data_IF_052697848968
#
_entry.id   IF_052697848968
#
_cell.length_a   1.000
_cell.length_b   1.000
_cell.length_c   1.000
_cell.angle_alpha   90.00
_cell.angle_beta   90.00
_cell.angle_gamma   90.00
#
_symmetry.space_group_name_H-M   'P 1'
#
loop_
_entity.id
_entity.type
_entity.pdbx_description
1 polymer ?
#
# COMPACT_ATOMS: atom_id res chain seq x y z
N UNK A 1 0.81 8.59 23.28
CA UNK A 1 1.89 7.80 22.81
C UNK A 1 2.19 6.38 22.31
N UNK A 2 1.35 6.35 20.66
CA UNK A 2 1.07 4.80 20.11
C UNK A 2 1.76 4.05 19.69
N UNK A 3 3.04 3.54 20.91
CA UNK A 3 4.11 2.94 19.99
C UNK A 3 3.51 1.90 19.04
N UNK A 4 3.31 1.61 18.04
CA UNK A 4 3.11 0.48 16.67
C UNK A 4 3.24 -0.62 17.69
N UNK A 5 2.66 -1.67 17.77
CA UNK A 5 3.08 -2.92 18.16
C UNK A 5 3.55 -3.90 16.73
N UNK A 6 4.42 -4.55 16.49
CA UNK A 6 4.48 -5.82 15.70
C UNK A 6 3.41 -6.47 15.62
N UNK A 7 2.43 -6.99 16.93
CA UNK A 7 1.32 -8.06 16.44
C UNK A 7 0.13 -7.14 16.22
N UNK A 8 0.44 -5.36 16.26
CA UNK A 8 -1.21 -4.87 14.89
C UNK A 8 -0.49 -4.85 13.73
N UNK A 9 0.69 -4.73 13.18
CA UNK A 9 1.71 -4.23 12.26
C UNK A 9 0.84 -5.76 10.71
N UNK A 10 1.19 -6.86 11.76
CA UNK A 10 0.68 -7.98 11.30
C UNK A 10 -0.79 -8.30 10.99
N UNK A 11 -1.66 -7.90 11.79
CA UNK A 11 -2.96 -7.80 11.98
C UNK A 11 -3.67 -6.88 10.65
N UNK A 12 -2.69 -5.22 10.05
CA UNK A 12 -3.17 -4.67 9.52
C UNK A 12 -2.90 -4.97 8.04
N UNK A 13 -2.00 -5.52 7.87
CA UNK A 13 -1.02 -6.19 6.49
C UNK A 13 -2.46 -7.54 6.29
N UNK A 14 -2.33 -8.54 7.24
CA UNK A 14 -3.81 -9.71 7.01
C UNK A 14 -4.87 -8.98 6.39
N UNK A 15 -5.54 -7.82 7.07
CA UNK A 15 -6.52 -7.52 6.70
C UNK A 15 -6.51 -6.28 5.37
N UNK A 16 -5.12 -5.84 4.97
CA UNK A 16 -5.03 -5.80 3.46
C UNK A 16 -4.63 -6.81 2.70
N UNK A 17 -3.97 -7.58 2.94
CA UNK A 17 -4.44 -9.31 2.16
C UNK A 17 -5.57 -9.58 2.12
N UNK A 18 -6.62 -9.46 3.12
CA UNK A 18 -8.09 -9.97 3.17
C UNK A 18 -8.69 -8.96 1.94
N UNK A 19 -8.31 -7.28 1.41
CA UNK A 19 -8.76 -6.70 0.57
C UNK A 19 -8.44 -6.75 -0.54
N UNK A 20 -6.80 -7.15 -1.05
CA UNK A 20 -6.25 -7.48 -1.53
C UNK A 20 -6.99 -8.99 -2.46
N UNK A 21 -7.65 -9.36 -1.77
CA UNK A 21 -8.09 -10.79 -2.28
C UNK A 21 -9.56 -10.57 -3.10
N UNK A 22 -9.89 -9.37 -2.83
CA UNK A 22 -11.35 -8.68 -4.03
C UNK A 22 -11.07 -7.91 -5.08
N UNK A 23 -9.83 -7.83 -5.27
CA UNK A 23 -9.52 -7.25 -6.58
C UNK A 23 -10.04 -8.61 -8.09
N UNK A 24 -11.02 -7.53 -8.88
CA UNK A 24 -11.24 -7.92 -9.94
C UNK A 24 -9.69 -8.55 -11.10
N UNK A 25 -9.27 -9.66 -10.82
CA UNK A 25 -8.19 -10.18 -11.38
C UNK A 25 -7.85 -9.44 -13.09
N UNK A 26 -6.50 -9.56 -13.66
CA UNK A 26 -6.24 -8.91 -14.37
C UNK A 26 -4.71 -9.29 -14.58
N UNK A 27 -4.17 -9.39 -16.05
CA UNK A 27 -3.15 -10.37 -17.00
C UNK A 27 -2.08 -8.81 -16.73
N UNK A 28 -2.32 -8.14 -16.33
CA UNK A 28 -1.57 -6.71 -16.52
C UNK A 28 -0.96 -6.37 -15.38
N UNK A 29 -1.43 -6.23 -14.11
CA UNK A 29 -1.19 -5.34 -12.98
C UNK A 29 -1.91 -6.42 -11.60
N UNK A 30 -0.91 -6.30 -10.36
CA UNK A 30 -1.02 -6.76 -9.37
C UNK A 30 -2.50 -6.74 -8.95
N UNK A 31 -3.16 -7.66 -7.57
CA UNK A 31 -4.08 -7.06 -7.05
C UNK A 31 -3.35 -6.52 -5.62
N UNK A 32 -4.20 -5.87 -5.13
CA UNK A 32 -3.05 -4.92 -3.99
C UNK A 32 -4.03 -4.17 -3.40
N UNK A 33 -3.61 -4.37 -1.92
CA UNK A 33 -4.67 -3.99 -0.95
C UNK A 33 -4.07 -2.44 0.16
N UNK A 34 -4.77 -1.83 0.97
CA UNK A 34 -4.08 -0.94 1.52
C UNK A 34 -5.29 -0.46 2.78
N UNK A 35 -4.57 -0.41 3.98
CA UNK A 35 -5.19 0.69 4.87
C UNK A 35 -4.40 1.26 5.20
N UNK A 36 -5.03 3.11 5.58
CA UNK A 36 -4.87 3.65 6.85
C UNK A 36 -5.58 3.53 7.98
N UNK A 37 -4.21 3.46 9.24
CA UNK A 37 -5.14 3.48 10.36
C UNK A 37 -4.20 4.67 11.08
N UNK A 38 -5.25 5.54 11.83
CA UNK A 38 -4.86 6.39 12.49
C UNK A 38 -3.94 6.26 14.05
N UNK A 39 -2.94 7.25 14.56
CA UNK A 39 -2.63 7.17 15.62
C UNK A 39 -3.22 6.20 16.80
N UNK A 40 -4.53 6.31 17.03
CA UNK A 40 -5.37 5.66 18.05
C UNK A 40 -5.58 4.30 18.09
N UNK A 41 -4.93 3.37 16.38
CA UNK A 41 -4.92 2.51 16.19
C UNK A 41 -6.26 1.76 15.38
N UNK A 42 -7.27 2.65 15.22
CA UNK A 42 -8.67 2.17 14.21
C UNK A 42 -8.19 2.73 12.82
N UNK A 43 -8.43 2.46 11.85
CA UNK A 43 -8.94 1.71 10.39
C UNK A 43 -9.75 3.28 10.16
N UNK A 44 -9.33 4.19 9.41
CA UNK A 44 -9.41 5.41 9.07
C UNK A 44 -9.98 5.37 7.54
N UNK A 45 -9.42 4.46 6.32
CA UNK A 45 -10.26 4.10 5.93
C UNK A 45 -9.20 3.04 4.89
N UNK A 46 -9.52 2.20 3.91
CA UNK A 46 -9.13 1.19 3.03
C UNK A 46 -9.25 0.85 1.51
N UNK A 47 -8.37 0.39 1.20
CA UNK A 47 -8.79 0.17 -0.37
C UNK A 47 -8.25 -1.00 -1.32
N UNK A 48 -8.67 -1.38 -2.30
CA UNK A 48 -7.90 -2.60 -3.40
C UNK A 48 -7.85 -1.70 -4.16
N UNK A 49 -6.81 -2.26 -5.13
CA UNK A 49 -6.53 -1.89 -6.41
C UNK A 49 -8.09 -2.51 -7.82
N UNK A 50 -8.29 -1.36 -8.14
CA UNK A 50 -9.86 -1.24 -8.96
C UNK A 50 -10.62 -1.41 -8.56
N UNK A 51 -11.04 -1.22 -7.40
CA UNK A 51 -12.29 -0.57 -6.18
C UNK A 51 -13.19 -0.16 -7.23
N UNK A 52 -12.93 1.08 -7.49
CA UNK A 52 -13.72 2.45 -8.18
C UNK A 52 -13.18 2.61 -9.46
N UNK A 53 -12.31 1.80 -10.14
CA UNK A 53 -12.00 2.10 -11.55
C UNK A 53 -10.83 1.55 -11.52
N UNK A 54 -10.26 0.83 -13.32
CA UNK A 54 -9.53 -0.32 -13.53
C UNK A 54 -8.17 -0.25 -13.57
N UNK A 55 -7.60 1.36 -13.14
CA UNK A 55 -6.51 1.64 -13.29
C UNK A 55 -6.46 1.83 -12.05
N UNK A 56 -6.98 1.94 -11.15
CA UNK A 56 -6.81 2.55 -9.34
C UNK A 56 -6.27 1.99 -8.67
N UNK A 57 -5.31 2.30 -7.96
CA UNK A 57 -4.50 1.30 -7.19
C UNK A 57 -4.88 1.90 -5.54
N UNK A 58 -4.81 0.75 -4.89
CA UNK A 58 -5.25 -0.09 -3.63
C UNK A 58 -4.55 1.42 -2.74
N UNK A 59 -3.75 2.19 -2.71
CA UNK A 59 -3.49 3.28 -2.03
C UNK A 59 -4.05 4.65 -2.20
N UNK A 60 -4.40 4.76 -3.56
CA UNK A 60 -5.23 5.95 -3.98
C UNK A 60 -6.50 5.88 -3.56
N UNK A 61 -7.15 4.63 -3.70
CA UNK A 61 -8.11 3.87 -3.54
C UNK A 61 -8.63 4.54 -1.72
N UNK A 62 -7.55 4.20 -0.97
CA UNK A 62 -7.62 4.49 0.35
C UNK A 62 -7.78 5.88 0.48
N UNK A 63 -6.60 6.79 0.09
CA UNK A 63 -6.74 8.33 0.47
C UNK A 63 -7.52 8.81 -0.32
N UNK A 64 -8.35 8.37 -1.35
CA UNK A 64 -9.70 8.83 -1.78
C UNK A 64 -10.84 9.34 -1.11
N UNK A 65 -11.05 8.14 0.10
CA UNK A 65 -11.69 8.40 1.09
C UNK A 65 -11.41 9.66 2.09
N UNK A 66 -10.53 10.01 2.23
CA UNK A 66 -10.08 10.86 3.30
C UNK A 66 -9.91 12.56 2.56
N UNK A 67 -10.54 13.55 3.32
CA UNK A 67 -9.58 15.28 2.60
C UNK A 67 -8.27 14.76 3.19
N UNK A 68 -7.37 15.46 2.31
CA UNK A 68 -5.72 15.48 1.82
C UNK A 68 -5.20 16.32 2.80
N UNK A 69 -6.07 17.09 3.91
CA UNK A 69 -5.92 18.23 4.71
C UNK A 69 -6.35 17.68 6.00
N UNK A 70 -6.71 15.71 6.14
CA UNK A 70 -7.56 15.23 7.44
C UNK A 70 -6.23 15.05 8.46
N UNK A 71 -6.33 15.89 9.52
CA UNK A 71 -5.55 15.98 10.50
C UNK A 71 -4.52 14.49 11.05
N UNK A 72 -6.14 13.65 10.92
CA UNK A 72 -5.75 12.12 11.59
C UNK A 72 -4.36 11.38 10.38
N UNK A 73 -4.36 12.12 9.51
CA UNK A 73 -3.23 11.40 8.65
C UNK A 73 -1.96 11.98 9.05
N UNK A 74 -1.17 12.91 10.02
CA UNK A 74 0.05 13.53 10.31
C UNK A 74 0.26 12.22 11.48
N UNK A 75 -0.18 11.51 12.18
CA UNK A 75 -0.01 10.45 13.13
C UNK A 75 -0.36 8.95 12.18
N UNK A 76 -1.16 8.76 10.87
CA UNK A 76 -1.08 7.71 10.45
C UNK A 76 -0.53 6.75 9.88
N UNK A 77 -0.33 5.41 10.08
CA UNK A 77 0.39 4.87 9.19
C UNK A 77 -0.58 3.87 8.08
N UNK A 78 0.15 3.52 6.75
CA UNK A 78 -0.22 3.36 5.63
C UNK A 78 0.21 1.92 6.01
N UNK A 79 -0.67 0.82 5.59
CA UNK A 79 -0.35 -0.80 5.29
C UNK A 79 -0.52 -1.26 3.67
N UNK A 80 0.12 -1.57 3.67
CA UNK A 80 0.42 -1.90 1.53
C UNK A 80 0.65 -3.64 1.51
N UNK A 81 -0.16 -4.49 0.93
CA UNK A 81 0.49 -5.48 0.77
C UNK A 81 1.54 -5.48 -0.71
N UNK A 82 1.79 -4.27 -1.11
CA UNK A 82 2.58 -4.15 -2.51
C UNK A 82 3.48 -3.14 -1.98
N UNK A 83 4.72 -2.64 -2.38
CA UNK A 83 5.57 -1.15 -2.23
C UNK A 83 4.69 -0.64 -2.94
N UNK A 84 4.53 0.54 -2.61
CA UNK A 84 3.69 1.67 -3.08
C UNK A 84 4.43 2.11 -4.74
N UNK A 85 3.69 2.55 -5.83
CA UNK A 85 4.71 2.76 -7.01
C UNK A 85 5.17 3.57 -7.14
N UNK A 86 6.74 3.81 -7.64
CA UNK A 86 7.60 4.84 -7.90
C UNK A 86 7.17 5.54 -9.31
N UNK A 87 6.57 5.12 -9.87
CA UNK A 87 6.62 5.34 -11.69
C UNK A 87 4.48 5.09 -11.93
N UNK A 88 3.95 5.65 -12.58
CA UNK A 88 3.09 5.68 -13.33
C UNK A 88 2.97 6.15 -14.83
N UNK A 89 1.94 5.65 -15.74
CA UNK A 89 2.14 5.45 -16.88
C UNK A 89 0.97 6.92 -17.08
N UNK A 90 0.97 7.64 -17.88
CA UNK A 90 0.28 8.98 -17.94
C UNK A 90 0.51 10.33 -17.10
N UNK A 91 -0.60 11.08 -16.80
CA UNK A 91 -0.82 12.34 -15.60
C UNK A 91 -0.85 12.03 -14.73
N UNK A 92 -0.59 10.70 -14.33
CA UNK A 92 -1.09 10.23 -12.96
C UNK A 92 0.33 10.30 -11.72
N UNK A 93 -0.32 10.68 -10.25
CA UNK A 93 0.55 11.12 -9.34
C UNK A 93 0.87 9.37 -9.04
N UNK A 94 2.36 9.06 -8.45
CA UNK A 94 2.54 8.05 -8.32
C UNK A 94 1.85 7.72 -6.77
N UNK A 95 2.01 6.19 -6.64
CA UNK A 95 1.22 6.17 -5.09
C UNK A 95 2.36 6.48 -3.31
N UNK A 96 3.53 6.13 -4.20
CA UNK A 96 5.14 6.79 -3.11
C UNK A 96 4.81 8.44 -2.82
N UNK A 97 4.42 9.18 -4.07
CA UNK A 97 4.00 11.07 -4.19
C UNK A 97 2.65 11.24 -3.62
N UNK A 98 1.76 10.67 -3.50
CA UNK A 98 0.54 10.50 -2.75
C UNK A 98 0.96 10.81 -1.56
N UNK A 99 1.32 9.91 -0.95
CA UNK A 99 1.52 9.13 0.32
C UNK A 99 2.12 10.26 1.31
N UNK A 100 3.29 10.92 0.48
CA UNK A 100 4.53 12.27 0.81
C UNK A 100 3.19 13.65 0.61
N UNK A 101 2.37 13.46 -0.14
CA UNK A 101 1.59 14.82 -0.24
C UNK A 101 0.38 15.63 0.73
N UNK A 102 -0.28 13.52 1.81
CA UNK A 102 -0.77 13.94 2.51
C UNK A 102 -0.46 13.90 3.57
N UNK A 103 1.03 13.10 3.97
CA UNK A 103 2.26 13.56 5.05
C UNK A 103 1.60 11.92 5.78
N UNK A 104 1.19 11.41 5.08
CA UNK A 104 1.49 9.83 6.38
C UNK A 104 2.75 9.71 6.26
N UNK A 105 3.56 9.75 8.46
CA UNK A 105 4.73 9.52 8.69
C UNK A 105 5.35 8.04 8.40
N UNK A 106 4.55 6.94 8.32
CA UNK A 106 4.78 5.55 8.28
C UNK A 106 3.98 4.90 7.45
N UNK A 107 4.61 4.00 6.56
CA UNK A 107 4.07 3.25 5.49
C UNK A 107 4.84 1.36 6.33
N UNK A 108 3.72 0.67 6.00
CA UNK A 108 4.40 -0.95 6.60
C UNK A 108 3.85 -1.39 5.10
N UNK A 109 5.09 -2.74 4.57
CA UNK A 109 5.09 -3.59 3.54
C UNK A 109 4.90 -4.90 3.56
N UNK A 110 4.07 -5.55 2.90
CA UNK A 110 4.38 -7.45 2.79
C UNK A 110 5.25 -7.44 2.11
N UNK A 111 5.62 -7.16 0.54
CA UNK A 111 6.68 -7.15 -0.49
C UNK A 111 6.83 -6.25 -1.16
N UNK A 112 8.13 -6.17 -1.80
CA UNK A 112 8.76 -5.03 -2.24
C UNK A 112 8.25 -5.97 -4.21
N UNK A 113 7.98 -4.63 -4.67
CA UNK A 113 7.39 -4.97 -5.94
C UNK A 113 8.30 -5.86 -7.12
N UNK A 114 8.48 -6.69 -7.36
CA UNK A 114 9.42 -7.61 -7.91
C UNK A 114 9.62 -7.05 -9.54
N UNK A 115 10.38 -6.82 -10.66
CA UNK A 115 11.12 -6.58 -11.95
C UNK A 115 10.24 -7.25 -12.80
N UNK A 116 9.40 -7.32 -12.91
CA UNK A 116 7.79 -8.01 -13.60
C UNK A 116 6.81 -7.09 -14.63
N UNK A 117 6.88 -5.64 -13.90
CA UNK A 117 5.94 -4.63 -14.71
C UNK A 117 6.70 -3.55 -14.92
N UNK A 118 7.06 -3.16 -13.50
CA UNK A 118 8.25 -2.07 -14.02
C UNK A 118 9.82 -2.53 -13.47
N UNK A 119 10.30 -1.73 -14.36
CA UNK A 119 11.99 -1.79 -13.84
C UNK A 119 12.57 -1.17 -12.82
N UNK A 120 13.13 -1.36 -11.55
CA UNK A 120 13.25 -1.08 -10.57
C UNK A 120 12.30 0.16 -9.95
N UNK A 121 10.82 -0.51 -9.49
CA UNK A 121 10.67 0.13 -8.77
C UNK A 121 11.07 0.96 -7.39
N UNK A 122 11.09 1.93 -7.10
CA UNK A 122 12.18 2.52 -5.97
C UNK A 122 10.72 3.01 -5.16
N UNK A 123 9.78 3.11 -4.80
CA UNK A 123 8.47 3.45 -3.94
C UNK A 123 8.89 3.78 -2.51
N UNK A 124 9.66 2.07 -1.99
CA UNK A 124 10.44 2.22 -0.80
C UNK A 124 11.62 3.57 -0.20
N UNK A 125 12.33 3.55 -1.62
CA UNK A 125 13.66 4.33 -0.91
C UNK A 125 12.93 5.72 -1.35
N UNK A 126 11.98 6.17 -1.80
CA UNK A 126 11.66 7.58 -2.09
C UNK A 126 10.60 8.07 -0.93
N UNK A 127 9.74 7.02 -0.15
CA UNK A 127 9.96 7.39 0.91
C UNK A 127 10.66 7.22 1.99
N UNK A 128 11.18 6.79 2.06
CA UNK A 128 12.44 6.81 3.47
C UNK A 128 13.44 7.88 3.60
N UNK A 129 13.68 7.95 2.00
CA UNK A 129 14.60 9.33 1.36
C UNK A 129 13.54 10.92 1.56
N UNK A 130 12.36 10.50 1.48
CA UNK A 130 11.56 12.02 2.38
C UNK A 130 11.21 11.53 4.07
N UNK A 131 12.04 10.98 4.51
CA UNK A 131 11.74 10.55 6.03
C UNK A 131 10.56 10.07 6.29
N UNK A 132 10.20 9.57 5.58
CA UNK A 132 9.04 8.30 6.16
C UNK A 132 9.42 6.82 6.76
N UNK A 133 8.90 6.45 7.90
CA UNK A 133 9.45 5.07 8.32
C UNK A 133 9.01 3.93 7.40
N UNK A 134 9.96 3.54 6.61
CA UNK A 134 8.89 2.23 6.04
C UNK A 134 9.92 0.93 6.73
N UNK A 135 8.37 0.10 7.25
CA UNK A 135 8.48 -1.04 7.47
C UNK A 135 8.28 -2.40 6.50
N UNK A 136 9.16 -3.57 6.78
CA UNK A 136 9.01 -4.59 5.54
C UNK A 136 8.93 -5.82 6.81
N UNK A 137 7.27 -6.39 6.26
CA UNK A 137 6.85 -7.80 7.57
C UNK A 137 7.26 -9.04 6.10
N UNK A 138 8.71 -9.49 6.17
CA UNK A 138 8.60 -10.75 4.92
C UNK A 138 7.95 -11.98 5.23
N UNK A 139 7.47 -11.87 6.55
CA UNK A 139 6.94 -13.29 7.05
C UNK A 139 5.82 -13.31 6.34
N UNK A 140 4.89 -12.14 6.08
CA UNK A 140 3.10 -11.87 5.32
C UNK A 140 3.33 -11.53 3.48
N UNK A 141 4.78 -11.52 3.43
CA UNK A 141 5.37 -11.82 2.00
C UNK A 141 4.50 -12.62 0.68
N UNK A 142 4.73 -14.25 1.61
CA UNK A 142 4.42 -15.08 0.57
C UNK A 142 2.69 -15.23 0.20
N UNK A 143 2.12 -14.55 1.61
CA UNK A 143 0.42 -14.69 1.26
C UNK A 143 0.00 -12.96 0.60
N UNK A 144 0.70 -12.41 0.76
CA UNK A 144 0.39 -11.02 -0.11
C UNK A 144 0.76 -11.38 -1.76
N UNK A 145 1.59 -12.40 -1.55
CA UNK A 145 2.29 -13.00 -3.47
C UNK A 145 0.99 -14.07 -4.47
N UNK A 146 0.43 -14.56 -2.91
CA UNK A 146 -0.27 -15.76 -2.90
C UNK A 146 -1.55 -15.13 -3.88
N UNK A 147 -2.21 -14.04 -3.07
CA UNK A 147 -2.99 -13.33 -4.12
C UNK A 147 -3.37 -12.74 -5.51
N UNK A 148 -1.99 -13.14 -6.07
CA UNK A 148 -1.47 -12.26 -7.28
C UNK A 148 -1.24 -13.36 -8.38
N UNK A 149 -1.65 -15.02 -7.79
CA UNK A 149 -1.26 -16.04 -8.71
C UNK A 149 -2.49 -16.48 -9.65
N UNK A 150 -2.76 -15.22 -10.55
CA UNK A 150 -3.49 -14.81 -11.47
C UNK A 150 -2.67 -14.25 -12.75
N UNK A 151 -1.23 -13.58 -12.71
CA UNK A 151 -0.55 -13.08 -12.64
C UNK A 151 0.50 -13.98 -13.82
N UNK A 152 0.78 -14.23 -14.80
CA UNK A 152 1.94 -15.47 -15.28
C UNK A 152 3.45 -15.02 -14.69
N UNK A 153 4.00 -15.90 -14.15
CA UNK A 153 5.49 -15.44 -14.22
C UNK A 153 6.05 -15.16 -13.13
N UNK A 154 5.05 -14.98 -11.95
CA UNK A 154 5.50 -14.80 -10.33
C UNK A 154 5.43 -15.70 -9.93
N UNK A 155 7.09 -15.86 -10.20
CA UNK A 155 8.51 -17.03 -9.71
C UNK A 155 8.14 -16.81 -8.19
#
# INVERSE_FOLDING_TARGET
MYAPDRAQDLRWIQRAIDLAALCPPTAGAYSVGAVIVGEAGTELASGYSRATGPREHAEEVALAQLSQDDPRLAGATMYSTLEPCSQRSASRTPCAQRILEVGVPRVVIAWREPSLFVDNCVGYEQLVEAGVVVDELPELAAAAKAVNSHLPNLG
#
